data_IF_616305236177
#
_entry.id   IF_616305236177
#
_cell.length_a   1.000
_cell.length_b   1.000
_cell.length_c   1.000
_cell.angle_alpha   90.00
_cell.angle_beta   90.00
_cell.angle_gamma   90.00
#
_symmetry.space_group_name_H-M   'P 1'
#
loop_
_entity.id
_entity.type
_entity.pdbx_description
1 polymer ?
#
# COMPACT_ATOMS: atom_id res chain seq x y z
N UNK A 1 -8.03 -9.26 12.94
CA UNK A 1 -8.27 -9.17 11.59
C UNK A 1 -7.51 -8.83 10.92
N UNK A 2 -7.69 -9.76 9.54
CA UNK A 2 -6.20 -9.60 8.74
C UNK A 2 -6.19 -8.68 7.55
N UNK A 3 -5.18 -7.83 7.67
CA UNK A 3 -5.54 -6.54 6.44
C UNK A 3 -4.39 -6.67 5.45
N UNK A 4 -4.62 -6.69 4.14
CA UNK A 4 -3.70 -6.60 3.20
C UNK A 4 -3.70 -5.79 2.58
N UNK A 5 -1.79 -5.16 2.13
CA UNK A 5 -1.72 -4.08 0.88
C UNK A 5 -1.92 -4.32 0.03
N UNK A 6 -2.31 -3.68 -1.44
CA UNK A 6 -1.52 -3.67 -2.89
C UNK A 6 -1.58 -2.24 -3.48
N UNK A 7 -0.01 -2.45 -3.13
CA UNK A 7 0.89 -1.27 -4.21
C UNK A 7 1.11 -1.21 -5.15
N UNK A 8 0.94 -0.54 -6.01
CA UNK A 8 0.88 0.25 -7.42
C UNK A 8 2.10 0.84 -7.48
N UNK A 9 3.45 0.76 -8.31
CA UNK A 9 4.58 1.36 -8.06
C UNK A 9 4.70 2.12 -9.37
N UNK A 10 4.62 3.20 -9.51
CA UNK A 10 5.37 3.79 -10.54
C UNK A 10 6.67 4.70 -10.60
N UNK A 11 6.92 5.14 -11.88
CA UNK A 11 8.52 6.27 -11.51
C UNK A 11 7.87 7.48 -10.46
N UNK A 12 6.68 8.13 -10.34
CA UNK A 12 6.84 9.08 -9.94
C UNK A 12 5.85 9.48 -9.00
N UNK A 13 4.83 8.60 -8.53
CA UNK A 13 3.80 8.04 -7.10
C UNK A 13 3.89 6.72 -7.44
N UNK A 14 3.48 6.67 -6.23
CA UNK A 14 2.57 5.30 -5.95
C UNK A 14 1.05 5.31 -5.37
N UNK A 15 0.34 4.10 -5.38
CA UNK A 15 -1.18 4.04 -5.19
C UNK A 15 -0.86 2.75 -3.91
N UNK A 16 -1.75 3.45 -2.57
CA UNK A 16 -1.27 2.20 -1.95
C UNK A 16 -2.64 2.03 -1.78
N UNK A 17 -3.25 0.40 -1.50
CA UNK A 17 -5.10 0.37 -0.94
C UNK A 17 -4.48 -0.88 0.00
N UNK A 18 -5.57 -0.64 1.10
CA UNK A 18 -5.20 -1.54 2.58
C UNK A 18 -6.88 -1.92 2.45
N UNK A 19 -7.19 -3.35 1.82
CA UNK A 19 -8.02 -4.87 2.42
C UNK A 19 -8.17 -5.43 3.58
N UNK A 20 -9.41 -5.13 4.24
CA UNK A 20 -9.54 -6.39 5.20
C UNK A 20 -9.85 -7.81 4.45
N UNK A 21 -9.69 -8.92 5.23
CA UNK A 21 -10.13 -10.64 4.76
C UNK A 21 -11.33 -10.40 4.32
N UNK A 22 -12.15 -9.61 4.01
CA UNK A 22 -13.60 -9.59 3.31
C UNK A 22 -13.12 -9.08 1.93
N UNK A 23 -12.18 -8.76 1.74
CA UNK A 23 -12.05 -7.74 0.63
C UNK A 23 -12.39 -5.92 0.91
N UNK A 24 -13.38 -5.80 1.68
CA UNK A 24 -13.05 -4.09 2.21
C UNK A 24 -12.51 -3.40 2.27
N UNK A 25 -12.48 -2.14 1.09
CA UNK A 25 -11.26 -1.13 0.98
C UNK A 25 -11.68 -0.63 2.62
N UNK A 26 -10.38 -0.58 3.06
CA UNK A 26 -9.79 0.09 4.25
C UNK A 26 -9.34 1.55 4.57
N UNK A 27 -8.22 1.26 3.82
CA UNK A 27 -7.48 2.18 3.24
C UNK A 27 -7.16 2.75 1.83
N UNK A 28 -7.51 3.89 1.34
CA UNK A 28 -7.07 4.07 -0.25
C UNK A 28 -5.97 5.40 -0.05
N UNK A 29 -5.00 5.76 -0.90
CA UNK A 29 -3.89 6.74 -1.02
C UNK A 29 -2.88 6.59 -2.03
N UNK A 30 -3.03 7.86 -3.15
CA UNK A 30 -1.95 8.17 -3.58
C UNK A 30 -0.55 8.48 -2.77
N UNK A 31 0.69 9.02 -3.20
CA UNK A 31 1.77 8.66 -2.25
C UNK A 31 2.83 8.77 -3.50
N UNK A 32 3.66 9.82 -2.83
CA UNK A 32 4.92 9.39 -3.74
C UNK A 32 5.83 8.27 -3.66
N UNK A 33 6.58 8.01 -4.55
CA UNK A 33 7.05 6.60 -5.09
C UNK A 33 8.32 6.84 -3.77
N UNK A 34 8.30 7.25 -2.66
CA UNK A 34 9.30 7.26 -1.45
C UNK A 34 9.23 6.35 -0.43
N UNK A 35 10.44 5.60 0.21
CA UNK A 35 10.27 4.40 1.29
C UNK A 35 9.48 4.65 2.16
N UNK A 36 10.11 6.54 2.70
CA UNK A 36 9.57 7.08 4.00
C UNK A 36 7.97 7.07 3.81
N UNK A 37 7.20 7.70 3.00
CA UNK A 37 6.39 7.96 2.30
C UNK A 37 5.05 6.49 2.52
N UNK A 38 5.77 5.56 2.34
CA UNK A 38 4.85 4.06 1.70
C UNK A 38 4.88 3.48 3.55
N UNK A 39 6.15 3.85 3.85
CA UNK A 39 6.43 3.35 5.75
C UNK A 39 5.42 3.99 6.33
N UNK A 40 5.10 5.04 6.89
CA UNK A 40 4.42 6.48 7.37
C UNK A 40 3.21 6.29 7.03
N UNK A 41 2.81 5.85 5.73
CA UNK A 41 1.07 5.21 5.45
C UNK A 41 1.02 4.23 6.04
N UNK A 42 1.58 2.97 5.81
CA UNK A 42 1.40 1.86 6.55
C UNK A 42 1.36 1.88 8.45
N UNK A 43 2.33 2.48 8.76
CA UNK A 43 2.36 2.87 10.29
C UNK A 43 1.24 3.32 10.99
N UNK A 44 1.15 4.76 10.31
CA UNK A 44 -0.30 5.39 10.49
C UNK A 44 -1.58 4.92 10.29
N UNK A 45 -1.53 3.66 9.10
CA UNK A 45 -2.91 2.97 9.79
C UNK A 45 -3.15 1.85 11.16
N UNK A 46 -2.06 1.72 11.75
CA UNK A 46 -2.65 1.23 12.90
C UNK A 46 -2.59 0.10 13.22
N UNK A 47 -2.74 -0.61 12.29
CA UNK A 47 -3.29 -2.17 12.52
C UNK A 47 -1.83 -3.47 11.60
N UNK A 48 -1.98 -4.36 12.30
CA UNK A 48 -0.91 -5.36 11.59
C UNK A 48 -1.21 -5.97 10.29
N UNK A 49 -0.46 -5.78 9.52
CA UNK A 49 -0.54 -6.19 8.11
C UNK A 49 0.09 -7.43 8.25
N UNK A 50 -0.88 -8.43 7.22
CA UNK A 50 -0.97 -9.91 6.92
C UNK A 50 0.31 -10.11 5.60
N UNK A 51 -0.31 -9.30 5.11
CA UNK A 51 1.02 -9.06 4.07
C UNK A 51 0.97 -8.00 3.07
N UNK A 52 2.09 -7.63 1.85
CA UNK A 52 2.45 -6.77 0.95
C UNK A 52 2.20 -7.33 -0.38
N UNK A 53 1.33 -6.79 -1.25
CA UNK A 53 1.45 -7.43 -2.36
C UNK A 53 2.10 -6.18 -3.26
N UNK A 54 3.30 -6.45 -3.99
CA UNK A 54 4.15 -5.00 -4.72
C UNK A 54 3.65 -5.47 -5.95
N UNK A 55 3.23 -4.71 -6.94
CA UNK A 55 2.95 -4.41 -8.19
C UNK A 55 4.23 -3.32 -8.54
N UNK A 56 5.24 -3.38 -9.25
CA UNK A 56 5.91 -2.26 -9.56
C UNK A 56 5.86 -3.10 -11.23
N UNK A 57 5.75 -1.68 -12.21
CA UNK A 57 6.00 -1.40 -14.02
C UNK A 57 7.20 -1.90 -14.01
N UNK A 58 7.72 -2.65 -15.39
CA UNK A 58 8.98 -2.38 -15.72
C UNK A 58 9.38 -1.30 -16.17
N UNK A 59 11.20 -1.41 -15.38
CA UNK A 59 11.92 0.05 -15.91
C UNK A 59 12.33 -0.02 -17.42
N UNK A 60 11.86 0.61 -18.38
CA UNK A 60 12.57 0.97 -19.48
C UNK A 60 13.72 1.71 -19.89
#
# INVERSE_FOLDING_TARGET
MDYFVCSDISLRSCAVCIVDARGKVCLERELHCEVDDIADCLDGFGHPIARVGFEAGAFS
#
